data_IF_574864354627
#
_entry.id   IF_574864354627
#
_cell.length_a   1.000
_cell.length_b   1.000
_cell.length_c   1.000
_cell.angle_alpha   90.00
_cell.angle_beta   90.00
_cell.angle_gamma   90.00
#
_symmetry.space_group_name_H-M   'P 1'
#
loop_
_entity.id
_entity.type
_entity.pdbx_description
1 polymer ?
#
# COMPACT_ATOMS: atom_id res chain seq x y z
N UNK A 1 6.23 -9.64 12.65
CA UNK A 1 5.66 -10.58 13.63
C UNK A 1 4.47 -9.45 13.56
N UNK A 2 3.34 -9.52 13.71
CA UNK A 2 2.61 -8.16 13.52
C UNK A 2 1.87 -8.27 15.13
N UNK A 3 1.97 -6.52 15.04
CA UNK A 3 1.50 -6.06 16.55
C UNK A 3 -0.06 -6.12 16.68
N UNK A 4 -0.62 -7.18 17.38
CA UNK A 4 -1.81 -6.88 17.56
C UNK A 4 -2.09 -7.35 19.34
N UNK A 5 -3.68 -7.22 19.83
CA UNK A 5 -3.69 -7.62 21.15
C UNK A 5 -4.32 -9.20 20.97
N UNK A 6 -3.96 -10.85 21.69
CA UNK A 6 -4.36 -11.42 21.69
C UNK A 6 -5.54 -11.12 22.13
N UNK A 7 -6.78 -10.60 22.39
CA UNK A 7 -8.28 -10.22 22.78
C UNK A 7 -8.98 -10.94 22.02
N UNK A 8 -8.86 -11.00 20.89
CA UNK A 8 -9.28 -11.66 19.50
C UNK A 8 -9.42 -13.61 20.13
N UNK A 9 -8.48 -13.87 20.67
CA UNK A 9 -7.76 -15.71 20.94
C UNK A 9 -9.39 -15.55 21.99
N UNK A 10 -9.74 -15.09 22.64
CA UNK A 10 -10.87 -15.01 23.44
C UNK A 10 -11.72 -15.33 23.04
N UNK A 11 -12.52 -14.45 21.97
CA UNK A 11 -14.04 -14.55 21.49
C UNK A 11 -13.80 -16.18 21.45
N UNK A 12 -15.51 -16.87 21.38
CA UNK A 12 -15.96 -17.70 21.32
C UNK A 12 -16.87 -18.02 19.66
N UNK A 13 -16.34 -19.11 19.17
CA UNK A 13 -16.88 -19.00 18.03
C UNK A 13 -17.69 -20.28 17.95
N UNK A 14 -18.41 -20.68 16.94
CA UNK A 14 -19.42 -21.99 16.93
C UNK A 14 -19.33 -22.23 14.96
N UNK A 15 -18.95 -22.80 14.83
CA UNK A 15 -19.11 -23.16 13.42
C UNK A 15 -20.24 -23.93 12.42
N UNK A 16 -20.90 -23.05 11.99
CA UNK A 16 -22.15 -23.51 11.44
C UNK A 16 -22.10 -24.94 10.80
N UNK A 17 -21.02 -25.49 10.10
CA UNK A 17 -21.21 -26.57 8.93
C UNK A 17 -20.48 -27.87 9.82
N UNK A 18 -19.73 -28.07 11.15
CA UNK A 18 -19.90 -28.92 11.96
C UNK A 18 -20.15 -29.16 13.45
N UNK A 19 -20.79 -27.78 13.70
CA UNK A 19 -20.86 -27.66 15.54
C UNK A 19 -19.47 -27.01 16.14
N UNK A 20 -18.79 -27.44 15.81
CA UNK A 20 -17.30 -27.30 16.78
C UNK A 20 -17.35 -26.19 17.21
N UNK A 21 -16.95 -26.06 18.45
CA UNK A 21 -17.22 -24.29 19.59
C UNK A 21 -15.29 -24.76 20.51
N UNK A 22 -15.32 -23.57 20.14
CA UNK A 22 -13.98 -22.82 20.72
C UNK A 22 -13.80 -21.78 20.95
N UNK A 23 -12.74 -21.36 21.39
CA UNK A 23 -12.46 -19.69 21.45
C UNK A 23 -11.19 -19.23 20.13
N UNK A 24 -10.97 -18.27 19.60
CA UNK A 24 -9.89 -17.48 18.95
C UNK A 24 -8.78 -18.55 18.62
N UNK A 25 -8.53 -18.52 20.01
CA UNK A 25 -7.44 -19.14 19.48
C UNK A 25 -6.98 -20.49 19.21
N UNK A 26 -7.96 -21.08 19.28
CA UNK A 26 -8.09 -22.56 18.79
C UNK A 26 -8.44 -23.01 17.09
N UNK A 27 -8.97 -21.70 17.10
CA UNK A 27 -8.94 -21.87 15.24
C UNK A 27 -8.15 -21.62 14.49
N UNK A 28 -8.57 -22.95 13.03
CA UNK A 28 -7.53 -22.37 12.23
C UNK A 28 -6.51 -21.41 11.16
N UNK A 29 -5.50 -21.17 10.79
CA UNK A 29 -5.66 -19.82 10.40
C UNK A 29 -5.65 -20.13 8.88
N UNK A 30 -6.24 -19.34 8.16
CA UNK A 30 -6.74 -19.30 6.73
C UNK A 30 -6.06 -18.11 6.05
N UNK A 31 -6.25 -17.52 4.84
CA UNK A 31 -5.41 -16.46 4.22
C UNK A 31 -5.17 -14.84 5.14
N UNK A 32 -4.04 -14.71 5.18
CA UNK A 32 -3.72 -13.43 5.81
C UNK A 32 -3.56 -12.44 4.23
N UNK A 33 -4.17 -11.44 4.36
CA UNK A 33 -4.24 -10.10 2.92
C UNK A 33 -3.20 -9.25 3.84
N UNK A 34 -2.62 -8.74 2.89
CA UNK A 34 -1.95 -7.68 3.43
C UNK A 34 -1.55 -7.06 5.07
N UNK A 35 -1.28 -8.23 5.61
CA UNK A 35 -1.25 -7.92 7.10
C UNK A 35 -2.11 -7.47 7.93
N UNK A 36 -3.43 -7.22 6.79
CA UNK A 36 -4.52 -6.17 7.59
C UNK A 36 -5.81 -7.59 8.09
N UNK A 37 -6.17 -8.44 7.28
CA UNK A 37 -7.15 -9.29 7.79
C UNK A 37 -6.25 -10.91 7.94
N UNK A 38 -7.14 -11.16 9.23
CA UNK A 38 -6.72 -12.97 9.37
C UNK A 38 -7.86 -13.73 8.93
N UNK A 39 -8.04 -14.20 8.38
CA UNK A 39 -9.34 -15.37 8.07
C UNK A 39 -9.16 -16.25 9.02
N UNK A 40 -10.32 -16.54 9.84
CA UNK A 40 -10.50 -17.76 10.83
C UNK A 40 -11.15 -18.47 10.51
N UNK A 41 -10.82 -19.68 10.38
CA UNK A 41 -11.57 -21.06 9.81
C UNK A 41 -11.65 -22.04 11.21
N UNK A 42 -12.79 -22.71 11.12
CA UNK A 42 -13.04 -24.42 11.85
C UNK A 42 -11.62 -25.06 11.31
N UNK A 43 -11.06 -25.12 12.64
CA UNK A 43 -9.80 -26.32 12.68
C UNK A 43 -10.34 -27.89 12.06
N UNK A 44 -11.51 -28.06 11.95
CA UNK A 44 -12.76 -29.62 11.93
C UNK A 44 -12.74 -29.34 10.51
N UNK A 45 -13.60 -28.68 10.05
CA UNK A 45 -14.06 -28.96 8.36
C UNK A 45 -13.52 -27.59 7.41
N UNK A 46 -12.58 -26.84 7.97
CA UNK A 46 -12.12 -25.27 7.31
C UNK A 46 -12.99 -24.26 6.74
N UNK A 47 -14.80 -24.77 7.32
CA UNK A 47 -15.92 -23.48 7.07
C UNK A 47 -15.09 -22.26 7.69
N UNK A 48 -15.43 -20.96 6.90
CA UNK A 48 -15.07 -20.14 7.51
C UNK A 48 -16.12 -19.53 8.41
N UNK A 49 -15.31 -18.77 9.42
CA UNK A 49 -15.88 -18.21 10.97
C UNK A 49 -15.38 -16.99 10.96
N UNK A 50 -14.39 -16.12 10.86
CA UNK A 50 -14.51 -14.95 10.69
C UNK A 50 -13.74 -14.23 10.01
N UNK A 51 -13.45 -12.70 9.82
CA UNK A 51 -12.18 -12.13 9.16
C UNK A 51 -12.10 -11.42 10.42
N UNK A 52 -10.59 -11.46 11.19
CA UNK A 52 -9.89 -10.29 12.07
C UNK A 52 -9.68 -9.06 11.21
N UNK A 53 -10.49 -8.07 11.18
CA UNK A 53 -9.83 -6.80 10.78
C UNK A 53 -8.12 -6.26 11.43
N UNK A 54 -6.91 -7.17 11.15
CA UNK A 54 -5.81 -6.47 11.88
C UNK A 54 -5.77 -5.07 11.38
N UNK A 55 -6.14 -3.88 12.15
CA UNK A 55 -5.54 -2.80 11.41
C UNK A 55 -4.37 -2.31 10.79
N UNK A 56 -4.86 -1.94 9.42
CA UNK A 56 -4.03 -1.15 8.69
C UNK A 56 -3.88 -0.22 9.38
N UNK A 57 -2.73 0.65 10.55
CA UNK A 57 -2.95 1.92 10.63
C UNK A 57 -3.85 2.38 11.40
N UNK A 58 -4.52 1.97 12.40
CA UNK A 58 -5.10 2.81 13.39
C UNK A 58 -5.74 1.87 14.62
N UNK A 59 -5.28 0.46 15.17
CA UNK A 59 -6.32 -0.08 16.35
C UNK A 59 -5.40 -1.76 16.96
N UNK A 60 -4.25 -1.66 16.88
CA UNK A 60 -3.32 -2.37 17.92
C UNK A 60 -2.11 -1.80 18.05
N UNK A 61 -2.10 -1.26 19.35
CA UNK A 61 -0.94 -0.47 19.61
C UNK A 61 -0.72 0.93 19.29
N UNK A 62 -1.76 1.64 19.40
CA UNK A 62 -1.58 3.08 19.34
C UNK A 62 -1.10 3.62 20.75
N UNK A 63 -0.91 2.72 21.84
CA UNK A 63 -0.04 2.73 22.99
C UNK A 63 0.73 1.57 22.97
N UNK A 64 2.49 2.00 23.25
CA UNK A 64 3.53 0.66 23.78
C UNK A 64 3.24 0.29 25.00
N UNK A 65 2.42 0.60 25.63
CA UNK A 65 1.51 -0.20 26.92
C UNK A 65 0.64 -1.26 26.09
N UNK A 66 1.27 -2.31 27.31
CA UNK A 66 0.16 -3.50 26.73
C UNK A 66 0.89 -4.53 26.10
N UNK A 67 2.06 -4.26 24.91
CA UNK A 67 3.00 -4.70 24.20
C UNK A 67 3.97 -5.66 24.81
N UNK A 68 4.01 -6.87 24.81
CA UNK A 68 5.52 -7.30 24.94
C UNK A 68 6.79 -7.33 24.60
N UNK A 69 7.76 -7.85 25.13
CA UNK A 69 9.29 -6.95 24.44
C UNK A 69 9.17 -7.63 22.73
N UNK A 70 9.15 -9.01 22.64
CA UNK A 70 9.28 -9.13 21.52
C UNK A 70 8.36 -7.92 20.34
N UNK A 71 6.72 -7.94 20.44
CA UNK A 71 6.13 -7.24 19.35
C UNK A 71 6.33 -5.85 19.61
N UNK A 72 7.16 -4.89 20.91
CA UNK A 72 8.27 -3.85 21.00
C UNK A 72 9.27 -3.74 20.17
N UNK A 73 9.93 -5.22 20.33
CA UNK A 73 11.20 -4.51 19.02
C UNK A 73 10.68 -4.84 17.35
N UNK A 74 9.66 -5.86 17.20
CA UNK A 74 9.14 -5.95 16.10
C UNK A 74 8.48 -4.49 15.51
N UNK A 75 7.95 -3.62 16.51
CA UNK A 75 7.41 -2.12 15.95
C UNK A 75 8.26 -1.38 16.01
N UNK A 76 9.38 -1.35 16.45
CA UNK A 76 11.08 -0.28 16.58
C UNK A 76 11.72 -0.71 15.16
N UNK A 77 11.80 -1.98 14.79
CA UNK A 77 12.00 -2.55 13.37
C UNK A 77 11.01 -2.21 12.33
N UNK A 78 9.63 -2.48 12.38
CA UNK A 78 8.65 -1.57 10.98
C UNK A 78 8.91 -0.44 11.35
N UNK A 79 9.12 0.59 12.17
CA UNK A 79 9.18 2.24 12.45
C UNK A 79 10.36 2.67 11.62
N UNK A 80 11.61 1.80 12.05
CA UNK A 80 12.60 2.14 11.15
C UNK A 80 12.74 1.69 9.63
N UNK A 81 12.26 0.55 9.69
CA UNK A 81 12.02 0.36 7.85
C UNK A 81 11.18 1.32 7.19
N UNK A 82 10.04 1.39 7.63
CA UNK A 82 8.88 3.09 7.08
C UNK A 82 10.10 4.25 7.36
N UNK A 83 10.83 4.73 8.31
CA UNK A 83 11.49 5.88 8.67
C UNK A 83 12.40 5.65 7.25
N UNK A 84 13.12 4.43 6.76
CA UNK A 84 14.52 4.60 5.91
C UNK A 84 13.88 4.48 4.34
N UNK A 85 12.08 3.86 4.46
CA UNK A 85 11.43 3.88 3.40
C UNK A 85 11.59 5.58 2.38
N UNK A 86 10.56 6.07 3.76
CA UNK A 86 10.21 7.56 3.59
C UNK A 86 11.16 8.93 3.15
N UNK A 87 12.86 8.53 3.77
CA UNK A 87 13.70 9.20 3.18
C UNK A 87 14.27 8.86 2.27
N UNK A 88 13.59 7.67 1.25
CA UNK A 88 14.10 7.46 -0.50
C UNK A 88 12.95 8.24 -1.11
N UNK A 89 12.05 8.08 -0.74
CA UNK A 89 10.36 8.77 -1.14
C UNK A 89 10.63 10.35 -1.69
N UNK A 90 9.99 10.66 -2.77
CA UNK A 90 10.38 12.17 -2.90
C UNK A 90 8.99 12.63 -2.00
N UNK A 91 9.39 13.77 -1.41
CA UNK A 91 8.65 14.04 -0.41
C UNK A 91 8.15 15.71 -0.44
N UNK A 92 8.88 16.53 -1.72
CA UNK A 92 8.37 17.31 -1.73
C UNK A 92 8.91 18.33 -3.38
N UNK A 93 8.30 19.28 -3.72
CA UNK A 93 8.68 19.75 -5.30
C UNK A 93 9.98 20.26 -5.28
N UNK A 94 10.42 20.83 -3.91
CA UNK A 94 12.09 21.13 -4.07
C UNK A 94 12.97 20.13 -4.29
N UNK A 95 12.53 18.65 -4.69
CA UNK A 95 13.75 17.77 -4.90
C UNK A 95 13.36 16.93 -6.09
N UNK A 96 12.79 18.51 -7.01
CA UNK A 96 12.77 17.97 -8.37
C UNK A 96 13.66 18.88 -9.14
N UNK A 97 14.10 18.55 -10.59
CA UNK A 97 14.89 19.35 -11.21
C UNK A 97 13.92 20.37 -12.12
N UNK A 98 13.99 21.32 -12.37
CA UNK A 98 13.77 22.44 -13.10
C UNK A 98 13.70 21.71 -15.01
N UNK A 99 12.95 21.90 -15.61
CA UNK A 99 12.66 21.28 -17.02
C UNK A 99 12.48 22.28 -18.07
N UNK A 100 13.21 22.32 -19.18
CA UNK A 100 13.27 23.05 -20.15
C UNK A 100 11.38 23.88 -20.25
N UNK A 101 11.23 24.79 -20.73
CA UNK A 101 10.03 25.23 -21.10
C UNK A 101 9.37 24.32 -22.06
N UNK A 102 7.94 24.84 -21.93
CA UNK A 102 6.78 23.80 -22.70
C UNK A 102 6.12 23.27 -21.94
N UNK A 103 5.07 22.28 -22.33
CA UNK A 103 4.12 21.38 -22.05
C UNK A 103 5.05 19.80 -21.81
N UNK A 104 4.54 19.32 -20.70
CA UNK A 104 5.38 18.24 -20.46
C UNK A 104 4.35 17.26 -20.19
N UNK A 105 5.08 15.62 -20.79
CA UNK A 105 4.35 14.54 -20.30
C UNK A 105 5.33 13.43 -19.59
N UNK A 106 5.24 13.43 -18.30
CA UNK A 106 6.22 12.66 -17.50
C UNK A 106 5.86 11.11 -17.58
N UNK A 107 6.43 9.65 -17.38
CA UNK A 107 6.16 8.65 -17.72
C UNK A 107 6.54 8.04 -16.11
N UNK A 108 5.65 7.30 -15.24
CA UNK A 108 5.96 6.12 -13.89
C UNK A 108 6.09 4.84 -14.38
N UNK A 109 7.87 4.66 -14.43
CA UNK A 109 8.39 3.60 -15.27
C UNK A 109 8.90 3.19 -13.72
N UNK A 110 9.30 1.57 -14.10
CA UNK A 110 9.87 0.89 -13.59
C UNK A 110 11.10 0.16 -13.47
N UNK A 111 12.42 0.42 -12.88
CA UNK A 111 13.53 -0.42 -13.14
C UNK A 111 13.86 -1.80 -11.98
N UNK A 112 14.09 -2.82 -11.84
CA UNK A 112 14.01 -3.80 -11.17
C UNK A 112 13.36 -2.77 -9.86
N UNK A 113 14.06 -3.02 -8.27
CA UNK A 113 13.37 -2.63 -7.01
C UNK A 113 13.03 -0.59 -7.19
N UNK A 114 12.88 -0.15 -8.47
CA UNK A 114 13.23 1.35 -7.93
C UNK A 114 11.89 1.64 -9.14
N UNK A 115 11.09 2.59 -8.82
CA UNK A 115 10.10 3.34 -9.30
C UNK A 115 10.86 4.90 -10.09
N UNK A 116 10.31 4.89 -11.08
CA UNK A 116 11.17 5.75 -11.77
C UNK A 116 10.49 6.88 -12.28
N UNK A 117 10.09 8.36 -12.37
CA UNK A 117 9.49 9.04 -12.85
C UNK A 117 10.72 9.73 -13.78
N UNK A 118 9.94 9.58 -15.15
CA UNK A 118 11.13 10.29 -16.34
C UNK A 118 10.47 10.97 -17.76
N UNK A 119 11.34 12.13 -17.87
CA UNK A 119 10.97 12.84 -18.74
C UNK A 119 11.46 12.23 -20.54
N UNK A 120 10.92 11.47 -20.92
CA UNK A 120 11.49 10.68 -22.47
C UNK A 120 12.52 9.67 -21.62
N UNK A 121 13.89 9.33 -21.99
CA UNK A 121 14.82 8.81 -21.79
C UNK A 121 15.13 9.32 -19.83
N UNK A 122 15.28 10.20 -19.53
CA UNK A 122 16.13 10.66 -18.36
C UNK A 122 14.89 10.67 -17.24
N UNK A 123 15.77 10.23 -16.23
CA UNK A 123 15.28 9.88 -14.82
C UNK A 123 15.19 11.03 -14.08
N UNK A 124 14.13 11.90 -13.93
CA UNK A 124 13.99 12.88 -13.32
C UNK A 124 13.77 12.98 -11.90
N UNK A 125 13.32 11.78 -11.02
CA UNK A 125 13.43 10.85 -9.86
C UNK A 125 13.43 9.84 -9.64
N UNK A 126 13.64 9.08 -8.91
CA UNK A 126 13.71 7.24 -8.13
C UNK A 126 13.27 7.34 -7.41
N UNK A 127 12.45 6.07 -6.46
CA UNK A 127 12.48 5.75 -4.77
C UNK A 127 12.07 4.28 -5.19
N UNK A 128 12.12 3.47 -4.08
CA UNK A 128 11.90 2.24 -3.98
C UNK A 128 10.57 1.77 -4.35
N UNK A 129 10.52 0.88 -4.93
CA UNK A 129 9.45 0.50 -5.57
C UNK A 129 8.16 -0.55 -4.90
N UNK A 130 6.75 -0.51 -4.61
CA UNK A 130 6.12 -0.32 -3.77
C UNK A 130 4.48 -1.56 -4.73
N UNK A 131 4.35 -2.39 -4.29
CA UNK A 131 3.24 -3.72 -4.42
C UNK A 131 1.96 -2.44 -4.14
N UNK A 132 1.40 -2.28 -5.38
CA UNK A 132 -0.05 -1.60 -5.44
C UNK A 132 0.00 -0.27 -4.86
N UNK A 133 0.91 0.24 -5.46
CA UNK A 133 1.73 1.32 -5.04
C UNK A 133 0.60 3.07 -5.96
N UNK A 134 -0.95 2.57 -5.94
CA UNK A 134 -1.73 3.28 -6.87
C UNK A 134 -2.46 4.66 -6.18
N UNK A 135 -1.92 4.23 -4.81
CA UNK A 135 -2.07 5.26 -3.76
C UNK A 135 -0.86 6.21 -3.93
N UNK A 136 0.59 5.69 -3.67
CA UNK A 136 1.84 6.55 -3.78
C UNK A 136 2.13 7.37 -5.38
N UNK A 137 1.59 6.69 -6.57
CA UNK A 137 1.15 7.30 -7.75
C UNK A 137 0.46 8.67 -7.40
N UNK A 138 -0.90 8.91 -6.60
CA UNK A 138 -1.19 9.83 -6.70
C UNK A 138 -0.55 10.82 -6.24
N UNK A 139 -0.05 10.58 -4.56
CA UNK A 139 0.96 11.60 -3.94
C UNK A 139 1.91 11.90 -4.72
N UNK A 140 2.83 11.26 -5.54
CA UNK A 140 3.71 11.37 -6.40
C UNK A 140 3.32 12.90 -7.49
N UNK A 141 1.89 12.30 -7.76
CA UNK A 141 1.48 13.22 -9.14
C UNK A 141 1.14 14.50 -8.70
N UNK A 142 0.62 14.56 -6.94
CA UNK A 142 0.17 16.03 -6.74
C UNK A 142 1.51 16.87 -6.57
N UNK A 143 2.81 15.66 -5.93
CA UNK A 143 4.02 16.93 -5.60
C UNK A 143 4.33 17.08 -6.86
N UNK A 144 4.65 16.44 -8.35
CA UNK A 144 4.73 17.05 -9.79
C UNK A 144 3.75 18.06 -10.40
N UNK A 145 2.56 17.81 -9.52
CA UNK A 145 1.68 18.94 -10.08
C UNK A 145 1.87 20.20 -9.20
N UNK A 146 2.66 20.33 -8.56
CA UNK A 146 3.12 21.40 -7.31
C UNK A 146 3.96 21.95 -8.40
N UNK A 147 5.15 21.34 -8.35
CA UNK A 147 6.32 21.59 -8.89
C UNK A 147 6.21 22.36 -10.60
N UNK A 148 5.39 21.52 -11.06
CA UNK A 148 5.45 21.81 -13.31
C UNK A 148 4.05 22.52 -13.24
N UNK A 149 3.13 22.48 -12.69
CA UNK A 149 1.80 23.17 -12.53
C UNK A 149 1.05 22.96 -13.54
N UNK A 150 0.55 23.82 -14.47
CA UNK A 150 0.14 23.64 -15.40
C UNK A 150 0.56 22.69 -16.84
N UNK A 151 1.82 23.12 -16.91
CA UNK A 151 2.98 22.63 -17.93
C UNK A 151 2.69 20.97 -18.02
N UNK A 152 2.52 20.62 -16.78
CA UNK A 152 2.35 18.81 -16.73
C UNK A 152 0.85 18.43 -17.61
N UNK A 153 0.88 17.65 -18.24
CA UNK A 153 0.18 17.53 -18.99
C UNK A 153 -0.27 15.81 -19.23
N UNK A 154 0.21 15.15 -18.08
CA UNK A 154 0.45 13.36 -17.57
C UNK A 154 1.34 13.40 -17.12
N UNK A 155 1.18 11.96 -15.80
CA UNK A 155 1.76 11.11 -15.74
C UNK A 155 1.47 9.50 -16.21
N UNK A 156 2.63 9.04 -16.98
CA UNK A 156 1.61 8.39 -17.64
C UNK A 156 2.65 6.44 -17.32
N UNK A 157 1.43 5.59 -16.38
CA UNK A 157 1.99 4.38 -16.32
C UNK A 157 2.89 4.22 -17.70
N UNK A 158 4.31 3.34 -17.57
CA UNK A 158 4.80 2.11 -18.68
C UNK A 158 3.90 0.88 -18.67
N UNK A 159 4.13 0.01 -19.63
CA UNK A 159 3.70 -1.16 -19.15
C UNK A 159 4.66 -1.88 -18.21
N UNK A 160 5.68 -1.57 -18.05
CA UNK A 160 6.99 -2.05 -16.73
C UNK A 160 6.52 -2.12 -15.46
N UNK A 161 5.76 -0.70 -15.44
CA UNK A 161 5.65 -0.36 -13.80
C UNK A 161 3.94 -1.04 -13.34
N UNK A 162 2.82 -1.36 -14.61
CA UNK A 162 1.52 -2.10 -14.58
C UNK A 162 1.11 -2.55 -13.65
N UNK A 163 2.27 -4.22 -13.22
CA UNK A 163 2.24 -5.08 -12.43
C UNK A 163 1.99 -4.83 -11.15
N UNK A 164 3.27 -3.83 -10.67
CA UNK A 164 3.57 -3.20 -9.29
C UNK A 164 2.48 -1.88 -8.89
N UNK A 165 1.89 -1.27 -9.77
CA UNK A 165 1.10 -0.32 -9.79
C UNK A 165 -0.19 -0.66 -8.78
N UNK A 166 -0.97 -1.62 -10.38
CA UNK A 166 -2.07 -2.19 -9.88
C UNK A 166 -2.38 -3.49 -8.97
N UNK A 167 -1.28 -4.14 -9.18
CA UNK A 167 -1.57 -5.17 -8.20
C UNK A 167 -2.58 -6.38 -8.81
N UNK A 168 -3.03 -6.89 -7.52
CA UNK A 168 -4.28 -7.66 -7.32
C UNK A 168 -5.68 -6.94 -6.99
N UNK A 169 -4.98 -5.54 -7.01
CA UNK A 169 -6.31 -5.15 -6.35
C UNK A 169 -7.33 -4.43 -7.68
N UNK A 170 -8.28 -4.80 -7.99
CA UNK A 170 -9.52 -4.51 -9.29
C UNK A 170 -9.56 -3.11 -9.35
N UNK A 171 -10.37 -2.42 -8.15
CA UNK A 171 -10.45 -1.27 -8.21
C UNK A 171 -8.93 -0.02 -8.53
N UNK A 172 -8.00 -0.59 -8.27
CA UNK A 172 -6.90 0.31 -8.55
C UNK A 172 -6.74 1.04 -10.10
N UNK A 173 -7.31 0.26 -10.86
CA UNK A 173 -7.12 0.58 -12.71
C UNK A 173 -7.99 1.80 -12.60
N UNK A 174 -9.19 1.76 -12.24
CA UNK A 174 -10.51 3.14 -11.89
C UNK A 174 -9.70 3.93 -10.92
N UNK A 175 -8.96 3.60 -10.07
CA UNK A 175 -8.67 4.70 -9.36
C UNK A 175 -8.11 5.92 -10.26
N UNK A 176 -6.36 5.13 -11.00
CA UNK A 176 -5.71 5.55 -11.55
C UNK A 176 -6.22 6.54 -12.95
N UNK A 177 -7.21 6.13 -13.30
CA UNK A 177 -8.06 7.25 -14.08
C UNK A 177 -8.91 8.29 -13.70
N UNK A 178 -9.33 7.95 -12.43
CA UNK A 178 -9.97 8.86 -11.89
C UNK A 178 -8.88 10.32 -11.60
N UNK A 179 -7.81 9.96 -10.86
CA UNK A 179 -6.81 10.59 -10.75
C UNK A 179 -6.02 11.42 -11.72
N UNK A 180 -5.93 10.42 -12.81
CA UNK A 180 -4.98 11.45 -14.12
C UNK A 180 -6.06 12.57 -14.71
N UNK A 181 -7.35 11.90 -14.66
CA UNK A 181 -9.01 12.72 -14.93
C UNK A 181 -8.86 14.08 -14.42
N UNK A 182 -8.64 14.24 -12.75
CA UNK A 182 -8.85 15.20 -12.37
C UNK A 182 -7.64 16.10 -11.96
N UNK A 183 -6.50 15.57 -11.99
CA UNK A 183 -5.20 16.29 -12.37
C UNK A 183 -5.08 16.81 -13.46
N UNK A 184 -4.96 16.18 -14.58
CA UNK A 184 -4.54 16.53 -16.03
C UNK A 184 -5.47 16.09 -17.14
N UNK A 185 -6.91 15.84 -16.36
CA UNK A 185 -7.87 16.06 -17.27
C UNK A 185 -7.81 14.88 -18.78
N UNK A 186 -6.85 14.10 -18.67
CA UNK A 186 -6.95 13.12 -19.34
C UNK A 186 -7.80 12.01 -19.53
N UNK A 187 -8.82 11.36 -20.33
CA UNK A 187 -9.89 10.50 -20.23
C UNK A 187 -9.08 9.02 -20.69
N UNK A 188 -7.90 9.06 -20.76
CA UNK A 188 -7.65 7.83 -21.42
C UNK A 188 -7.04 7.09 -21.21
N UNK A 189 -7.27 5.66 -21.80
CA UNK A 189 -6.67 4.74 -21.15
C UNK A 189 -5.15 4.72 -20.33
N UNK A 190 -4.63 3.61 -19.47
CA UNK A 190 -3.35 3.56 -19.17
C UNK A 190 -2.07 2.48 -19.76
#
# INVERSE_FOLDING_TARGET
MSNYTEEWMKKEYTCSGCSWSGNGGETARGIMYRGTFLELTCPTCSEFLDVLILPAEKGCAHSREGLTEEQLKAKEAEEEQERQYREKCLASADQLPNLPEGEIALSWDMELDQTQIRNGETVIWSEPVVYEGFDRFEQVALILKEKYGSRLKDLVPTDRSKLFLYGDYEPSLAYLKKVRKELFGVDAEA
#
